data_IF_841633003328
#
_entry.id   IF_841633003328
#
_cell.length_a   1.000
_cell.length_b   1.000
_cell.length_c   1.000
_cell.angle_alpha   90.00
_cell.angle_beta   90.00
_cell.angle_gamma   90.00
#
_symmetry.space_group_name_H-M   'P 1'
#
loop_
_entity.id
_entity.type
_entity.pdbx_description
1 polymer ?
#
# COMPACT_ATOMS: atom_id res chain seq x y z
N UNK A 1 -3.79 -0.49 75.65
CA UNK A 1 -3.14 0.32 74.40
C UNK A 1 -2.76 -1.38 73.37
N UNK A 2 -1.86 -2.25 74.27
CA UNK A 2 -1.06 -2.91 73.31
C UNK A 2 -2.30 -4.06 72.61
N UNK A 3 -3.10 -4.38 72.88
CA UNK A 3 -4.36 -5.45 72.20
C UNK A 3 -4.85 -4.50 71.09
N UNK A 4 -4.60 -2.94 71.30
CA UNK A 4 -5.54 -2.04 70.17
C UNK A 4 -4.65 -2.68 68.72
N UNK A 5 -2.90 -2.14 69.25
CA UNK A 5 -1.92 -2.32 68.41
C UNK A 5 -1.71 -3.56 67.90
N UNK A 6 -2.18 -4.44 68.38
CA UNK A 6 -1.92 -5.60 68.03
C UNK A 6 -3.31 -6.27 66.55
N UNK A 7 -4.56 -5.60 66.95
CA UNK A 7 -5.34 -5.56 65.82
C UNK A 7 -5.46 -4.62 65.04
N UNK A 8 -5.00 -3.35 65.45
CA UNK A 8 -4.57 -2.55 63.95
C UNK A 8 -3.21 -3.25 62.57
N UNK A 9 -2.13 -3.92 63.32
CA UNK A 9 -0.92 -4.53 62.96
C UNK A 9 -2.01 -5.80 62.31
N UNK A 10 -2.65 -6.68 62.78
CA UNK A 10 -3.26 -7.84 62.15
C UNK A 10 -4.42 -7.47 60.90
N UNK A 11 -5.44 -6.62 61.12
CA UNK A 11 -6.20 -5.51 60.24
C UNK A 11 -5.37 -4.97 58.93
N UNK A 12 -4.25 -4.53 59.03
CA UNK A 12 -2.92 -4.24 57.88
C UNK A 12 -2.27 -5.24 57.38
N UNK A 13 -2.25 -6.43 57.98
CA UNK A 13 -1.78 -7.69 57.14
C UNK A 13 -2.32 -8.63 56.24
N UNK A 14 -3.45 -8.40 56.81
CA UNK A 14 -5.12 -9.34 55.98
C UNK A 14 -5.42 -8.36 54.88
N UNK A 15 -5.25 -8.54 53.62
CA UNK A 15 -5.71 -8.35 52.36
C UNK A 15 -5.05 -6.75 51.67
N UNK A 16 -3.56 -7.17 51.43
CA UNK A 16 -3.30 -6.69 50.47
C UNK A 16 -3.53 -7.86 49.28
N UNK A 17 -4.72 -7.88 48.78
CA UNK A 17 -5.10 -7.99 47.38
C UNK A 17 -4.33 -7.55 46.38
N UNK A 18 -2.85 -8.24 46.26
CA UNK A 18 -1.85 -7.79 44.94
C UNK A 18 -3.16 -8.09 43.83
N UNK A 19 -3.48 -6.98 43.38
CA UNK A 19 -4.06 -7.45 41.19
C UNK A 19 -2.79 -7.65 40.84
N UNK A 20 -3.03 -9.22 40.78
CA UNK A 20 -2.48 -9.94 39.69
C UNK A 20 -2.63 -9.46 38.17
N UNK A 21 -2.45 -8.77 37.64
CA UNK A 21 -2.21 -8.29 36.01
C UNK A 21 -1.78 -9.64 35.53
N UNK A 22 -2.46 -10.52 35.16
CA UNK A 22 -2.63 -11.55 34.39
C UNK A 22 -2.38 -11.20 32.60
N UNK A 23 -1.13 -11.16 31.85
CA UNK A 23 -1.16 -10.18 30.48
C UNK A 23 -2.49 -11.45 29.44
N UNK A 24 -3.39 -10.64 29.15
CA UNK A 24 -4.19 -11.15 27.83
C UNK A 24 -3.17 -12.47 27.17
N UNK A 25 -3.97 -13.13 27.07
CA UNK A 25 -3.47 -13.91 26.52
C UNK A 25 -3.33 -13.80 24.87
N UNK A 26 -2.36 -13.91 24.57
CA UNK A 26 -2.21 -13.03 23.07
C UNK A 26 -2.85 -14.23 21.68
N UNK A 27 -4.15 -12.91 21.79
CA UNK A 27 -5.03 -13.45 20.35
C UNK A 27 -4.82 -12.89 19.10
N UNK A 28 -3.52 -12.81 18.79
CA UNK A 28 -2.67 -12.59 17.92
C UNK A 28 -2.56 -13.72 16.61
N UNK A 29 -2.38 -13.62 15.90
CA UNK A 29 -1.77 -14.93 14.91
C UNK A 29 -0.19 -14.78 15.10
N UNK A 30 -0.04 -15.70 15.23
CA UNK A 30 2.14 -15.95 14.89
C UNK A 30 2.66 -15.38 14.60
N UNK A 31 3.30 -14.41 15.30
CA UNK A 31 3.93 -12.90 14.84
C UNK A 31 5.53 -13.52 14.49
N UNK A 32 6.10 -14.71 14.04
CA UNK A 32 7.78 -14.46 14.52
C UNK A 32 8.52 -13.69 13.84
N UNK A 33 7.97 -12.47 13.03
CA UNK A 33 7.96 -12.13 11.70
C UNK A 33 7.71 -10.44 11.64
N UNK A 34 6.90 -10.00 12.50
CA UNK A 34 5.85 -9.30 12.32
C UNK A 34 6.06 -7.69 13.31
N UNK A 35 7.22 -7.39 13.63
CA UNK A 35 7.51 -6.17 14.76
C UNK A 35 8.33 -5.33 13.36
N UNK A 36 8.40 -5.75 12.22
CA UNK A 36 9.46 -5.33 11.11
C UNK A 36 8.93 -4.03 10.60
N UNK A 37 9.63 -2.82 10.05
CA UNK A 37 8.65 -1.68 8.99
C UNK A 37 8.22 -2.55 8.08
N UNK A 38 7.11 -2.28 8.14
CA UNK A 38 5.86 -2.86 7.06
C UNK A 38 6.11 -2.30 5.59
N UNK A 39 6.31 -2.59 4.61
CA UNK A 39 6.83 -2.68 3.18
C UNK A 39 5.26 -3.01 2.44
N UNK A 40 4.94 -1.47 1.67
CA UNK A 40 3.47 -1.73 1.02
C UNK A 40 3.81 -1.89 -0.34
N UNK A 41 2.78 -2.50 -1.15
CA UNK A 41 2.71 -2.29 -2.33
C UNK A 41 1.46 -1.71 -3.26
N UNK A 42 1.51 -0.54 -3.59
CA UNK A 42 0.45 0.24 -4.14
C UNK A 42 0.73 0.94 -5.35
N UNK A 43 -0.37 0.94 -5.40
CA UNK A 43 -0.39 2.18 -6.99
C UNK A 43 -0.89 3.57 -6.25
N UNK A 44 -0.06 4.83 -6.97
CA UNK A 44 -0.10 5.87 -6.01
C UNK A 44 -0.99 6.56 -7.12
N UNK A 45 -2.52 6.91 -6.95
CA UNK A 45 -3.54 7.24 -7.14
C UNK A 45 -3.47 8.81 -7.08
N UNK A 46 -2.85 9.74 -7.91
CA UNK A 46 -3.11 11.28 -8.23
C UNK A 46 -4.53 11.80 -8.79
N UNK A 47 -5.12 12.38 -7.47
CA UNK A 47 -7.21 12.10 -7.42
C UNK A 47 -7.12 13.53 -8.47
N UNK A 48 -6.25 14.74 -8.82
CA UNK A 48 -6.84 16.08 -9.20
C UNK A 48 -6.69 15.38 -10.84
N UNK A 49 -5.19 15.47 -11.36
CA UNK A 49 -5.10 14.79 -12.64
C UNK A 49 -5.59 13.03 -12.92
N UNK A 50 -6.22 12.28 -11.93
CA UNK A 50 -6.72 11.16 -12.43
C UNK A 50 -5.99 10.21 -12.90
N UNK A 51 -4.55 10.30 -12.48
CA UNK A 51 -3.43 9.44 -13.08
C UNK A 51 -2.90 8.44 -12.00
N UNK A 52 -2.32 7.60 -12.39
CA UNK A 52 -0.98 6.69 -11.56
C UNK A 52 -0.05 6.98 -11.96
N UNK A 53 0.73 7.53 -10.72
CA UNK A 53 1.81 7.30 -10.94
C UNK A 53 2.80 6.09 -11.25
N UNK A 54 3.73 6.46 -12.04
CA UNK A 54 4.36 5.27 -13.15
C UNK A 54 5.72 5.99 -13.57
N UNK A 55 6.65 4.69 -13.10
CA UNK A 55 8.22 4.77 -13.48
C UNK A 55 8.69 4.12 -14.47
N UNK A 56 8.23 4.15 -15.54
CA UNK A 56 8.34 3.27 -17.14
C UNK A 56 10.28 2.73 -16.96
N UNK A 57 10.07 2.13 -17.64
CA UNK A 57 11.57 1.06 -18.09
C UNK A 57 12.85 1.69 -17.90
N UNK A 58 12.59 3.23 -19.34
CA UNK A 58 13.63 3.87 -19.29
C UNK A 58 14.00 5.17 -18.15
N UNK A 59 13.27 4.64 -17.34
CA UNK A 59 13.53 5.50 -16.08
C UNK A 59 12.53 7.08 -15.81
N UNK A 60 11.89 7.14 -17.16
CA UNK A 60 10.79 8.49 -17.30
C UNK A 60 9.96 8.55 -16.03
N UNK A 61 9.49 9.83 -15.45
CA UNK A 61 8.81 9.54 -14.21
C UNK A 61 7.17 10.52 -14.89
N UNK A 62 5.96 9.66 -14.75
CA UNK A 62 4.41 9.98 -15.54
C UNK A 62 3.49 9.22 -15.06
N UNK A 63 2.34 9.89 -15.39
CA UNK A 63 1.18 9.36 -15.07
C UNK A 63 0.49 8.53 -15.88
N UNK A 64 -0.65 7.71 -15.22
CA UNK A 64 -1.16 6.37 -16.32
C UNK A 64 -2.81 6.43 -16.23
N UNK A 65 -3.54 6.38 -16.86
CA UNK A 65 -4.90 6.48 -16.35
C UNK A 65 -5.24 4.77 -15.59
N UNK A 66 -4.77 4.01 -16.17
CA UNK A 66 -4.71 2.34 -15.68
C UNK A 66 -3.88 2.19 -14.45
N UNK A 67 -4.12 1.13 -13.72
CA UNK A 67 -2.69 0.20 -13.42
C UNK A 67 -2.34 -0.49 -14.10
N UNK A 68 -0.94 -0.50 -14.47
CA UNK A 68 -0.44 -1.23 -14.63
C UNK A 68 0.89 -1.42 -14.34
N UNK A 69 1.93 -2.64 -14.62
CA UNK A 69 2.97 -3.42 -13.55
C UNK A 69 3.86 -1.86 -13.26
N UNK A 70 4.00 -1.39 -14.51
CA UNK A 70 5.04 0.22 -13.92
C UNK A 70 4.17 1.06 -13.40
N UNK A 71 3.34 1.10 -12.74
CA UNK A 71 2.55 1.58 -12.22
C UNK A 71 2.35 1.13 -10.45
N UNK A 72 3.27 0.14 -10.01
CA UNK A 72 3.03 -0.52 -9.01
C UNK A 72 3.88 -0.22 -8.22
N UNK A 73 4.49 0.61 -6.89
CA UNK A 73 5.09 0.66 -5.82
C UNK A 73 5.31 0.47 -4.96
N UNK A 74 6.59 0.06 -4.57
CA UNK A 74 7.19 -0.35 -2.92
C UNK A 74 7.40 1.09 -2.54
N UNK A 75 6.45 1.25 -1.12
CA UNK A 75 6.20 2.46 -0.17
C UNK A 75 7.25 1.36 1.02
N UNK A 76 8.56 1.81 1.21
CA UNK A 76 9.15 1.62 2.05
C UNK A 76 9.52 2.67 3.91
N UNK A 77 9.02 2.30 4.72
CA UNK A 77 9.65 3.06 5.75
C UNK A 77 11.06 3.23 6.20
N UNK A 78 11.64 4.48 5.88
CA UNK A 78 12.99 4.45 6.75
C UNK A 78 12.99 5.40 7.82
N UNK A 79 12.15 5.78 8.45
CA UNK A 79 12.50 6.42 9.40
C UNK A 79 10.68 6.94 9.96
N UNK A 80 10.42 7.12 11.02
CA UNK A 80 9.26 8.10 11.24
C UNK A 80 8.52 8.69 10.81
N UNK A 81 7.61 8.11 9.97
CA UNK A 81 6.33 8.79 8.78
C UNK A 81 7.34 9.85 7.81
N UNK A 82 8.94 8.93 7.73
CA UNK A 82 9.29 8.80 6.14
C UNK A 82 9.20 7.61 5.40
N UNK A 83 9.25 7.49 4.19
CA UNK A 83 9.55 6.76 3.38
C UNK A 83 10.24 6.73 1.76
N UNK A 84 10.45 5.56 1.60
CA UNK A 84 11.25 5.76 0.34
C UNK A 84 10.37 4.80 -0.70
N UNK A 85 9.69 5.18 -1.94
CA UNK A 85 8.98 4.92 -3.20
C UNK A 85 10.12 4.22 -4.01
N UNK A 86 9.62 3.18 -4.60
CA UNK A 86 10.57 2.54 -5.76
C UNK A 86 9.19 1.97 -6.63
N UNK A 87 10.08 1.68 -7.81
CA UNK A 87 8.73 1.31 -9.05
C UNK A 87 9.72 -0.07 -9.18
N UNK A 88 8.61 -1.20 -9.02
CA UNK A 88 8.93 -2.46 -9.01
C UNK A 88 9.56 -3.13 -10.31
N UNK A 89 8.72 -2.53 -10.94
CA UNK A 89 9.05 -3.40 -12.48
C UNK A 89 10.39 -2.64 -13.12
N UNK A 90 10.50 -1.04 -12.60
CA UNK A 90 11.91 -0.33 -13.40
C UNK A 90 13.08 -0.46 -12.47
N UNK A 91 12.48 -1.00 -11.18
CA UNK A 91 13.93 -1.54 -10.23
C UNK A 91 14.37 0.16 -9.65
N UNK A 92 13.85 1.04 -9.85
CA UNK A 92 14.44 2.26 -9.73
C UNK A 92 13.63 3.38 -8.37
N UNK A 93 14.35 3.54 -7.55
CA UNK A 93 13.55 4.99 -6.60
C UNK A 93 12.87 5.93 -7.03
N UNK A 94 12.36 6.75 -7.04
CA UNK A 94 11.24 7.93 -7.35
C UNK A 94 12.22 9.08 -6.24
N UNK A 95 12.73 10.19 -6.89
CA UNK A 95 12.80 11.05 -6.46
C UNK A 95 12.54 11.96 -6.92
N UNK A 96 12.82 13.42 -6.77
CA UNK A 96 12.39 14.84 -6.19
C UNK A 96 13.73 15.62 -6.58
N UNK A 97 13.87 16.64 -7.53
CA UNK A 97 14.53 17.60 -7.45
C UNK A 97 13.66 19.49 -6.88
N UNK A 98 14.64 20.29 -6.19
CA UNK A 98 14.41 21.23 -5.60
C UNK A 98 13.16 21.93 -6.21
N UNK A 99 13.14 22.05 -7.38
CA UNK A 99 12.83 22.84 -8.48
C UNK A 99 10.73 21.88 -8.17
N UNK A 100 10.90 20.62 -8.29
CA UNK A 100 9.84 19.63 -7.61
C UNK A 100 9.94 18.66 -9.38
N UNK A 101 10.73 18.53 -9.74
CA UNK A 101 10.80 18.01 -11.30
C UNK A 101 10.94 16.54 -10.59
N UNK A 102 10.72 15.35 -10.94
CA UNK A 102 10.07 13.82 -10.71
C UNK A 102 11.18 13.48 -11.61
N UNK A 103 11.91 12.81 -10.82
CA UNK A 103 12.92 11.52 -11.56
C UNK A 103 13.02 9.90 -11.06
N UNK A 104 13.96 9.18 -11.79
CA UNK A 104 13.94 8.50 -11.52
C UNK A 104 16.04 7.64 -11.25
N UNK A 105 16.14 7.04 -10.62
CA UNK A 105 17.50 6.41 -10.20
C UNK A 105 17.85 5.56 -9.82
N UNK A 106 18.59 4.38 -10.08
CA UNK A 106 18.74 3.01 -9.65
C UNK A 106 19.36 2.67 -8.19
N UNK A 107 20.14 4.26 -7.82
CA UNK A 107 20.80 4.29 -6.98
C UNK A 107 20.04 5.49 -5.81
N UNK A 108 19.65 4.84 -4.50
CA UNK A 108 19.12 5.38 -3.23
C UNK A 108 19.95 6.79 -3.63
N UNK A 109 20.02 7.78 -3.16
CA UNK A 109 19.92 8.64 -2.04
C UNK A 109 18.88 9.29 -1.42
N UNK A 110 19.40 9.75 0.16
CA UNK A 110 18.73 10.49 0.96
C UNK A 110 17.77 11.30 0.56
N UNK A 111 18.93 12.07 -0.05
CA UNK A 111 18.41 13.64 -0.40
C UNK A 111 17.32 13.97 -1.17
N UNK A 112 17.27 13.22 -2.35
CA UNK A 112 16.36 13.29 -2.88
C UNK A 112 15.24 12.62 -3.37
N UNK A 113 15.60 11.30 -2.77
CA UNK A 113 14.62 9.93 -3.13
C UNK A 113 13.61 9.78 -1.29
N UNK A 114 14.00 10.57 -0.37
CA UNK A 114 12.91 10.58 1.04
C UNK A 114 12.21 11.34 1.08
N UNK A 115 10.68 11.00 1.34
CA UNK A 115 9.51 11.54 1.65
C UNK A 115 8.77 11.64 2.67
N UNK A 116 8.49 12.46 3.47
CA UNK A 116 8.21 12.84 4.48
C UNK A 116 6.13 12.10 4.16
N UNK A 117 5.50 11.32 4.82
CA UNK A 117 4.20 10.95 4.09
C UNK A 117 3.14 11.72 5.57
N UNK A 118 2.36 11.98 4.74
CA UNK A 118 1.23 12.93 5.59
C UNK A 118 -0.24 12.31 5.29
N UNK A 119 -0.68 11.76 5.96
CA UNK A 119 -2.31 11.45 5.69
C UNK A 119 -3.43 13.01 6.35
N UNK A 120 -3.98 13.34 4.72
CA UNK A 120 -4.89 14.69 5.36
C UNK A 120 -5.83 14.54 5.68
N UNK A 121 -6.84 15.19 6.14
CA UNK A 121 -8.26 15.26 6.88
C UNK A 121 -9.03 14.41 5.99
N UNK A 122 -9.04 14.60 4.84
CA UNK A 122 -9.43 14.35 3.67
C UNK A 122 -9.66 12.17 3.18
N UNK A 123 -8.49 12.12 4.01
CA UNK A 123 -8.15 10.66 3.69
C UNK A 123 -6.93 10.50 2.60
N UNK A 124 -6.44 11.56 1.50
CA UNK A 124 -5.58 11.47 1.10
C UNK A 124 -3.94 11.13 1.47
N UNK A 125 -3.03 10.76 1.19
CA UNK A 125 -1.43 11.11 1.72
C UNK A 125 -1.04 11.83 0.54
N UNK A 126 -0.03 13.19 1.54
CA UNK A 126 0.94 14.17 0.49
C UNK A 126 2.33 13.36 0.61
N UNK A 127 3.06 13.91 0.28
CA UNK A 127 4.37 13.27 -0.06
C UNK A 127 5.33 14.60 0.12
N UNK A 128 6.24 15.08 0.61
CA UNK A 128 7.18 15.66 0.74
C UNK A 128 8.37 15.63 0.80
N UNK A 129 9.17 16.02 0.30
CA UNK A 129 10.56 15.97 -0.04
C UNK A 129 11.14 16.14 1.67
N UNK A 130 11.78 15.45 2.29
CA UNK A 130 12.35 15.96 3.67
C UNK A 130 13.73 16.94 3.44
N UNK A 131 14.12 16.77 2.71
CA UNK A 131 15.79 18.03 2.32
C UNK A 131 15.37 19.34 2.26
N UNK A 132 14.32 19.17 0.33
CA UNK A 132 14.05 20.28 -0.18
C UNK A 132 12.58 20.98 0.30
N UNK A 133 11.55 20.23 0.79
CA UNK A 133 10.60 20.96 1.53
C UNK A 133 9.11 20.80 0.20
N UNK A 134 9.80 19.91 -1.06
CA UNK A 134 9.13 20.03 -2.14
C UNK A 134 8.37 19.05 -2.17
N UNK A 135 6.76 19.33 -2.07
CA UNK A 135 5.51 18.22 -2.71
C UNK A 135 5.66 17.64 -4.06
N UNK A 136 5.91 16.23 -3.86
CA UNK A 136 5.84 15.49 -5.36
C UNK A 136 4.48 15.74 -5.66
N UNK A 137 4.24 15.65 -6.71
CA UNK A 137 3.06 15.83 -7.83
C UNK A 137 3.51 15.89 -9.38
N UNK A 138 2.17 15.10 -9.80
CA UNK A 138 2.34 14.94 -11.26
C UNK A 138 2.20 16.21 -12.20
N UNK A 139 2.02 17.18 -11.53
CA UNK A 139 1.28 18.39 -12.49
C UNK A 139 2.87 19.02 -13.06
N UNK A 140 2.48 19.60 -14.41
CA UNK A 140 3.31 20.46 -14.76
C UNK A 140 3.78 21.56 -14.13
N UNK A 141 5.10 21.93 -14.46
CA UNK A 141 5.60 23.16 -13.82
C UNK A 141 4.43 24.95 -13.53
N UNK A 142 4.35 24.66 -14.38
CA UNK A 142 2.64 25.81 -14.39
C UNK A 142 1.80 25.32 -13.70
N UNK A 143 0.95 24.34 -13.97
CA UNK A 143 0.20 23.65 -12.49
C UNK A 143 0.93 23.77 -11.23
N UNK A 144 2.08 23.42 -11.20
CA UNK A 144 2.43 23.29 -9.64
C UNK A 144 2.90 25.13 -9.12
N UNK A 145 3.42 26.02 -9.84
CA UNK A 145 3.41 27.46 -9.33
C UNK A 145 1.73 27.76 -9.37
N UNK A 146 1.08 27.95 -9.85
CA UNK A 146 -0.66 28.22 -9.93
C UNK A 146 -1.41 27.37 -8.74
N UNK A 147 -1.09 26.33 -7.96
CA UNK A 147 -1.06 25.60 -6.95
C UNK A 147 -0.78 26.07 -5.77
N UNK A 148 0.74 26.55 -5.65
CA UNK A 148 0.52 27.28 -4.39
C UNK A 148 0.12 28.64 -4.50
N UNK A 149 -0.30 28.68 -5.11
CA UNK A 149 -0.99 30.40 -4.90
C UNK A 149 -1.96 30.59 -4.77
N UNK A 150 -2.87 29.07 -4.66
CA UNK A 150 -3.67 28.54 -4.20
C UNK A 150 -4.35 27.88 -2.20
N UNK A 151 -3.07 27.74 -2.42
CA UNK A 151 -2.78 27.42 -0.89
C UNK A 151 -3.38 26.02 -0.88
N UNK A 152 -3.44 25.42 -2.03
CA UNK A 152 -3.95 23.68 -1.65
C UNK A 152 -3.38 22.49 -1.89
N UNK A 153 -2.44 21.49 -1.69
CA UNK A 153 -1.79 20.59 -2.56
C UNK A 153 -2.93 19.35 -3.37
N UNK A 154 -4.01 20.43 -4.25
CA UNK A 154 -4.59 19.38 -4.49
C UNK A 154 -4.14 18.34 -5.55
N UNK A 155 -3.32 19.20 -6.27
CA UNK A 155 -2.06 18.29 -7.88
C UNK A 155 -1.13 17.18 -6.88
N UNK A 156 -0.71 17.49 -5.41
CA UNK A 156 -0.11 16.50 -4.50
C UNK A 156 -0.88 15.63 -3.68
N UNK A 157 -1.63 15.43 -3.84
CA UNK A 157 -2.78 14.55 -2.74
C UNK A 157 -3.32 13.17 -3.55
N UNK A 158 -2.47 12.13 -2.91
CA UNK A 158 -2.28 10.83 -4.02
C UNK A 158 -3.58 9.75 -2.79
N UNK A 159 -4.15 8.97 -3.50
CA UNK A 159 -4.74 8.03 -3.18
C UNK A 159 -3.88 6.83 -3.07
N UNK A 160 -3.27 5.68 -2.17
CA UNK A 160 -2.55 4.39 -1.98
C UNK A 160 -3.95 3.39 -2.50
N UNK A 161 -3.54 2.81 -3.44
CA UNK A 161 -5.06 1.79 -4.65
C UNK A 161 -3.91 0.58 -4.07
N UNK A 162 -4.76 -0.55 -3.44
CA UNK A 162 -4.15 -2.31 -3.43
C UNK A 162 -4.02 -2.21 -5.64
N UNK A 163 -2.98 -2.98 -6.06
CA UNK A 163 -3.31 -3.89 -7.05
C UNK A 163 -4.22 -4.38 -7.57
N UNK A 164 -4.89 -4.56 -8.85
CA UNK A 164 -6.25 -5.40 -9.38
C UNK A 164 -5.37 -5.97 -10.62
N UNK A 165 -3.93 -5.91 -10.94
CA UNK A 165 -3.83 -6.25 -11.55
C UNK A 165 -2.94 -8.30 -11.14
N UNK A 166 -3.95 -9.19 -11.86
CA UNK A 166 -4.01 -10.86 -11.42
C UNK A 166 -2.47 -10.69 -11.29
N UNK A 167 -2.12 -10.88 -10.29
CA UNK A 167 -0.72 -11.11 -9.80
C UNK A 167 -0.65 -13.17 -10.27
N UNK A 168 0.14 -13.50 -10.81
CA UNK A 168 -0.21 -14.97 -11.35
C UNK A 168 0.63 -15.51 -9.67
N UNK A 169 0.33 -16.49 -9.61
CA UNK A 169 0.47 -17.00 -7.52
C UNK A 169 2.06 -17.25 -7.80
N UNK A 170 2.42 -16.90 -6.81
CA UNK A 170 4.16 -17.23 -6.61
C UNK A 170 3.96 -18.79 -7.27
N UNK A 171 4.71 -19.60 -8.43
CA UNK A 171 4.71 -20.80 -8.14
C UNK A 171 6.21 -21.08 -6.83
N UNK A 172 5.24 -21.78 -5.81
CA UNK A 172 5.84 -21.72 -4.59
C UNK A 172 7.31 -23.07 -5.10
N UNK A 173 8.14 -23.49 -4.31
CA UNK A 173 9.66 -23.77 -4.44
C UNK A 173 9.07 -25.30 -4.55
N UNK A 174 9.64 -25.86 -6.14
CA UNK A 174 10.00 -27.59 -6.53
C UNK A 174 8.89 -28.14 -6.75
N UNK A 175 8.26 -27.81 -8.06
CA UNK A 175 7.61 -29.13 -8.89
C UNK A 175 8.76 -28.81 -10.15
N UNK A 176 9.40 -29.82 -10.18
CA UNK A 176 10.30 -30.46 -11.74
C UNK A 176 9.72 -30.51 -12.90
N UNK A 177 10.62 -29.62 -13.57
CA UNK A 177 9.99 -29.15 -15.31
C UNK A 177 10.31 -30.77 -16.14
N UNK A 178 9.33 -31.58 -16.22
CA UNK A 178 9.57 -32.86 -17.31
C UNK A 178 8.83 -32.45 -18.82
N UNK A 179 9.38 -31.49 -19.85
CA UNK A 179 9.15 -31.56 -21.07
C UNK A 179 9.77 -33.12 -21.41
N UNK A 180 8.84 -33.37 -22.05
CA UNK A 180 8.75 -34.01 -23.29
C UNK A 180 7.51 -34.78 -23.84
N UNK A 181 7.33 -33.56 -25.20
CA UNK A 181 6.56 -34.28 -26.72
C UNK A 181 5.05 -35.41 -26.35
N UNK A 182 4.02 -34.18 -26.67
CA UNK A 182 3.53 -34.82 -27.61
C UNK A 182 2.85 -33.96 -28.82
N UNK A 183 3.07 -34.62 -30.23
CA UNK A 183 3.16 -34.31 -31.43
C UNK A 183 0.95 -34.15 -31.64
N UNK A 184 0.63 -33.11 -32.09
CA UNK A 184 -0.90 -32.89 -32.50
C UNK A 184 -1.26 -34.13 -33.41
N UNK A 185 -2.05 -35.07 -32.59
CA UNK A 185 -3.16 -35.93 -33.37
C UNK A 185 -4.10 -35.63 -33.18
N UNK A 186 -4.74 -35.41 -34.71
CA UNK A 186 -6.63 -35.17 -34.80
C UNK A 186 -7.07 -36.00 -34.49
N UNK A 187 -8.36 -36.02 -34.31
CA UNK A 187 -9.31 -36.68 -34.52
C UNK A 187 -10.12 -36.74 -33.25
N UNK A 188 -11.89 -37.08 -32.55
CA UNK A 188 -12.47 -36.82 -33.56
C UNK A 188 -13.88 -36.70 -32.28
N UNK A 189 -14.69 -35.13 -32.87
CA UNK A 189 -15.90 -34.44 -32.23
C UNK A 189 -16.58 -35.93 -31.95
N UNK A 190 -16.98 -36.26 -30.75
CA UNK A 190 -18.42 -36.32 -30.29
C UNK A 190 -18.32 -37.35 -28.50
N UNK A 191 -18.98 -36.32 -27.76
CA UNK A 191 -20.18 -36.42 -26.96
C UNK A 191 -20.38 -35.73 -25.64
N UNK A 192 -21.57 -35.51 -25.45
CA UNK A 192 -21.86 -34.31 -23.90
C UNK A 192 -22.24 -34.87 -23.00
N UNK A 193 -21.75 -34.06 -22.18
CA UNK A 193 -22.69 -33.88 -21.32
C UNK A 193 -22.18 -33.74 -19.72
N UNK A 194 -22.39 -31.88 -19.22
CA UNK A 194 -22.09 -31.94 -17.85
C UNK A 194 -22.22 -30.44 -17.56
N UNK A 195 -22.94 -29.73 -17.57
CA UNK A 195 -23.36 -28.90 -16.16
C UNK A 195 -23.97 -27.68 -16.63
N UNK A 196 -25.19 -28.01 -15.96
CA UNK A 196 -26.40 -26.47 -15.74
C UNK A 196 -26.59 -25.46 -16.12
N UNK A 197 -27.37 -25.29 -17.18
CA UNK A 197 -27.97 -23.97 -17.72
C UNK A 197 -28.57 -23.23 -16.29
N UNK A 198 -27.16 -22.30 -15.85
CA UNK A 198 -27.79 -21.12 -15.39
C UNK A 198 -27.69 -19.70 -15.75
N UNK A 199 -28.67 -19.13 -17.51
CA UNK A 199 -28.38 -18.05 -17.48
C UNK A 199 -30.28 -18.04 -18.02
N UNK A 200 -30.57 -17.32 -16.89
CA UNK A 200 -31.29 -16.09 -17.07
C UNK A 200 -32.09 -15.17 -16.39
N UNK A 201 -31.98 -14.03 -16.20
CA UNK A 201 -32.70 -12.96 -16.29
C UNK A 201 -32.64 -11.89 -14.58
N UNK A 202 -32.53 -11.84 -13.92
CA UNK A 202 -32.78 -10.91 -13.18
C UNK A 202 -32.87 -9.24 -13.65
N UNK A 203 -34.24 -9.23 -14.24
CA UNK A 203 -34.62 -7.70 -14.93
C UNK A 203 -34.95 -7.26 -13.75
N UNK A 204 -34.14 -6.14 -13.17
CA UNK A 204 -34.81 -5.22 -11.81
C UNK A 204 -35.75 -4.12 -13.02
N UNK A 205 -36.98 -4.12 -11.99
CA UNK A 205 -38.15 -3.12 -12.34
C UNK A 205 -38.37 -1.97 -11.87
N UNK A 206 -37.61 -0.96 -12.14
CA UNK A 206 -37.88 0.27 -11.07
C UNK A 206 -37.28 1.13 -12.29
N UNK A 207 -37.65 2.20 -12.46
CA UNK A 207 -37.46 3.45 -12.72
C UNK A 207 -38.91 3.87 -14.23
N UNK A 208 -40.00 4.04 -14.12
CA UNK A 208 -40.97 5.14 -14.24
C UNK A 208 -41.86 5.40 -13.69
N UNK A 209 -42.15 6.41 -12.90
CA UNK A 209 -43.22 7.68 -12.74
C UNK A 209 -42.76 9.14 -12.65
N UNK A 210 -43.50 9.83 -13.77
CA UNK A 210 -43.41 10.83 -13.67
C UNK A 210 -44.81 11.00 -12.64
#
# INVERSE_FOLDING_TARGET
>A
MLLLVVSVSLTNMFFNVGVVCVPLPEQGPPTSHHWGPVVRLRHLYAARPGLHLLISGDGQVHGSEQQTPHSLLEISPVEPGCVVIRGVAASKYLCIEPDGRLYSTPTYSRDSCTFREQILPDGYSVYTSVTHGTLLSLGTPRQRKQGRDRGMPALAQFLPRISSLDQVPDPGPDVPEQLEQRRPTEEPVDAMDSFGQLSQIMHSPSFHKR
#
